data_IF_025606670368
#
_entry.id   IF_025606670368
#
_cell.length_a   1.000
_cell.length_b   1.000
_cell.length_c   1.000
_cell.angle_alpha   90.00
_cell.angle_beta   90.00
_cell.angle_gamma   90.00
#
_symmetry.space_group_name_H-M   'P 1'
#
loop_
_entity.id
_entity.type
_entity.pdbx_description
1 polymer ?
#
# COMPACT_ATOMS: atom_id res chain seq x y z
N UNK A 1 7.41 24.04 7.84
CA UNK A 1 8.71 23.30 8.51
C UNK A 1 8.67 22.06 8.05
N UNK A 2 10.15 21.70 8.29
CA UNK A 2 10.53 20.13 7.28
C UNK A 2 11.08 19.24 8.67
N UNK A 3 9.84 18.16 8.81
CA UNK A 3 10.49 17.16 9.45
C UNK A 3 10.51 15.68 9.21
N UNK A 4 10.92 14.95 9.54
CA UNK A 4 11.44 13.58 9.42
C UNK A 4 11.12 13.40 10.87
N UNK A 5 10.43 11.90 10.56
CA UNK A 5 10.07 10.74 11.21
C UNK A 5 11.22 9.55 11.67
N UNK A 6 12.07 9.63 12.54
CA UNK A 6 13.07 8.74 12.80
C UNK A 6 13.02 7.94 13.95
N UNK A 7 12.75 6.15 13.80
CA UNK A 7 12.35 5.49 15.21
C UNK A 7 11.42 4.27 14.05
N UNK A 8 11.00 3.62 14.89
CA UNK A 8 10.40 2.26 14.41
C UNK A 8 9.17 2.27 14.90
N UNK A 9 8.09 1.57 14.11
CA UNK A 9 6.62 1.43 14.11
C UNK A 9 7.00 1.57 15.96
N UNK A 10 5.86 2.31 16.62
CA UNK A 10 5.33 2.25 18.11
C UNK A 10 6.68 2.52 18.50
N UNK A 11 7.68 3.50 18.46
CA UNK A 11 8.26 3.90 19.23
C UNK A 11 9.63 5.01 17.83
N UNK A 12 9.14 6.31 17.83
CA UNK A 12 9.38 7.15 16.72
C UNK A 12 9.09 8.74 17.07
N UNK A 13 10.46 9.30 16.87
CA UNK A 13 9.89 11.17 16.80
C UNK A 13 10.57 11.76 15.89
N UNK A 14 9.42 12.95 16.30
CA UNK A 14 9.91 14.17 14.40
C UNK A 14 11.06 14.93 15.30
N UNK A 15 11.88 14.60 14.10
CA UNK A 15 13.70 15.54 14.16
C UNK A 15 13.41 16.64 12.95
N UNK A 16 13.42 17.82 13.58
CA UNK A 16 13.46 18.78 12.26
C UNK A 16 15.00 18.68 11.65
N UNK A 17 14.08 19.01 9.90
CA UNK A 17 15.23 18.78 9.09
C UNK A 17 16.38 20.26 8.68
N UNK A 18 15.77 20.80 9.02
CA UNK A 18 16.20 22.58 9.11
C UNK A 18 15.39 23.25 10.11
N UNK A 19 16.63 24.16 10.21
CA UNK A 19 16.17 25.56 11.22
C UNK A 19 15.29 26.30 11.13
N UNK A 20 14.88 26.81 9.29
CA UNK A 20 14.17 27.62 8.49
C UNK A 20 13.25 27.23 8.39
N UNK A 21 11.99 27.70 8.41
CA UNK A 21 10.62 27.50 7.50
C UNK A 21 10.87 27.55 6.15
N UNK A 22 10.35 26.37 5.48
CA UNK A 22 9.88 26.72 4.33
C UNK A 22 9.31 27.19 4.24
N UNK A 23 9.11 27.99 2.47
CA UNK A 23 7.81 28.69 2.46
C UNK A 23 7.42 28.07 1.07
N UNK A 24 5.79 28.35 1.00
CA UNK A 24 4.84 27.84 0.22
C UNK A 24 5.94 27.69 -1.58
N UNK A 25 6.56 28.92 -1.83
CA UNK A 25 7.10 28.32 -3.46
C UNK A 25 7.96 27.41 -3.38
N UNK A 26 8.94 27.40 -2.37
CA UNK A 26 9.71 25.82 -2.28
C UNK A 26 8.76 24.63 -1.83
N UNK A 27 7.47 24.35 -1.10
CA UNK A 27 7.22 23.32 -1.52
C UNK A 27 6.55 23.19 -2.98
N UNK A 28 5.73 24.38 -3.55
CA UNK A 28 5.45 23.97 -4.83
C UNK A 28 6.20 23.44 -5.65
N UNK A 29 7.91 24.24 -5.58
CA UNK A 29 8.51 23.42 -6.12
C UNK A 29 9.09 21.72 -6.11
N UNK A 30 9.28 21.85 -4.83
CA UNK A 30 9.30 20.01 -4.66
C UNK A 30 8.09 19.70 -5.07
N UNK A 31 6.98 20.16 -5.12
CA UNK A 31 5.97 18.82 -5.57
C UNK A 31 5.26 18.80 -7.19
N UNK A 32 6.25 19.86 -7.71
CA UNK A 32 6.56 19.81 -8.91
C UNK A 32 7.64 18.90 -9.92
N UNK A 33 8.48 19.09 -8.60
CA UNK A 33 9.55 17.81 -8.89
C UNK A 33 9.45 16.61 -8.98
N UNK A 34 8.10 15.76 -7.68
CA UNK A 34 7.79 14.55 -7.66
C UNK A 34 7.21 14.64 -8.44
N UNK A 35 6.09 15.29 -8.87
CA UNK A 35 4.94 15.00 -10.24
C UNK A 35 6.21 15.01 -12.02
N UNK A 36 6.95 15.93 -12.03
CA UNK A 36 7.80 15.34 -13.00
C UNK A 36 8.53 14.21 -12.85
N UNK A 37 8.91 13.84 -11.81
CA UNK A 37 9.83 12.43 -11.58
C UNK A 37 8.87 11.19 -11.83
N UNK A 38 7.94 11.17 -11.53
CA UNK A 38 6.66 10.05 -11.96
C UNK A 38 7.14 9.59 -13.56
N UNK A 39 7.38 10.23 -14.28
CA UNK A 39 7.27 9.78 -16.09
C UNK A 39 8.72 9.42 -16.10
N UNK A 40 9.82 9.36 -15.20
CA UNK A 40 11.08 8.86 -15.36
C UNK A 40 11.52 7.91 -14.41
N UNK A 41 10.84 7.81 -13.20
CA UNK A 41 11.15 6.61 -12.05
C UNK A 41 10.08 5.14 -12.56
N UNK A 42 10.42 4.56 -12.52
CA UNK A 42 10.43 2.98 -12.81
C UNK A 42 9.01 2.71 -11.52
N UNK A 43 7.96 2.25 -11.78
CA UNK A 43 6.60 1.79 -10.91
C UNK A 43 6.26 3.06 -10.14
N UNK A 44 6.37 3.66 -10.81
CA UNK A 44 5.52 5.25 -10.41
C UNK A 44 4.80 5.71 -11.54
N UNK A 45 3.34 6.37 -10.44
CA UNK A 45 2.12 6.64 -11.14
C UNK A 45 1.52 7.56 -9.84
N UNK A 46 0.22 8.11 -10.75
CA UNK A 46 -0.51 9.42 -9.71
C UNK A 46 -1.50 8.21 -8.99
N UNK A 47 -1.81 8.23 -8.11
CA UNK A 47 -2.75 7.06 -7.54
C UNK A 47 -3.70 8.17 -7.66
N UNK A 48 -4.34 8.88 -6.98
CA UNK A 48 -5.60 9.97 -6.75
C UNK A 48 -5.25 11.31 -7.21
N UNK A 49 -6.09 11.76 -8.27
CA UNK A 49 -5.57 13.04 -7.69
C UNK A 49 -7.60 13.65 -7.90
N UNK A 50 -7.66 14.10 -7.02
CA UNK A 50 -8.47 15.28 -6.43
C UNK A 50 -8.70 17.02 -6.43
N UNK A 51 -9.13 17.56 -6.00
CA UNK A 51 -9.42 19.26 -5.60
C UNK A 51 -9.07 19.32 -4.54
N UNK A 52 -7.25 19.64 -4.43
CA UNK A 52 -6.57 19.89 -3.11
C UNK A 52 -5.88 18.65 -2.60
N UNK A 53 -5.93 18.03 -3.47
CA UNK A 53 -5.14 16.41 -3.05
C UNK A 53 -4.46 15.47 -4.50
N UNK A 54 -3.10 14.85 -4.08
CA UNK A 54 -2.56 14.53 -4.90
C UNK A 54 -1.87 13.40 -4.03
N UNK A 55 -1.84 12.09 -4.37
CA UNK A 55 -1.29 10.85 -4.09
C UNK A 55 -0.43 10.11 -5.09
N UNK A 56 0.95 10.02 -4.86
CA UNK A 56 1.76 9.50 -5.75
C UNK A 56 2.33 8.33 -5.16
N UNK A 57 2.54 7.05 -6.07
CA UNK A 57 3.54 6.44 -5.89
C UNK A 57 4.59 6.88 -6.86
N UNK A 58 6.06 6.99 -5.98
CA UNK A 58 7.24 7.33 -6.27
C UNK A 58 8.06 6.12 -6.51
N UNK A 59 8.36 5.10 -6.78
CA UNK A 59 8.98 4.33 -6.82
C UNK A 59 8.51 3.22 -5.73
N UNK A 60 9.48 3.88 -4.97
CA UNK A 60 9.00 2.91 -3.12
C UNK A 60 8.61 4.15 -2.81
N UNK A 61 8.17 5.03 -2.72
CA UNK A 61 7.46 6.28 -1.65
C UNK A 61 6.39 6.28 -1.97
N UNK A 62 5.39 6.42 -1.02
CA UNK A 62 4.21 7.08 -1.03
C UNK A 62 4.10 8.60 -0.92
N UNK A 63 4.07 8.94 -1.91
CA UNK A 63 3.38 10.81 -1.79
C UNK A 63 2.34 10.98 -1.52
N UNK A 64 2.23 12.43 -0.63
CA UNK A 64 0.49 12.48 -0.49
C UNK A 64 1.15 13.92 -0.36
N UNK A 65 0.48 14.95 -1.27
CA UNK A 65 0.40 16.72 -1.66
C UNK A 65 -0.90 16.71 -1.23
N UNK A 66 -0.84 17.68 -0.37
CA UNK A 66 -2.21 18.45 -0.35
C UNK A 66 -1.81 20.12 -0.55
N UNK A 67 -3.02 20.79 -0.29
CA UNK A 67 -3.10 22.14 -0.70
C UNK A 67 -4.75 22.80 -0.59
N UNK A 68 -4.54 24.06 -0.25
CA UNK A 68 -5.30 24.78 -0.46
C UNK A 68 -6.61 24.43 -1.71
N UNK A 69 -8.03 24.40 -1.76
CA UNK A 69 -8.66 24.32 -0.16
C UNK A 69 -8.85 23.33 0.99
N UNK A 70 -8.07 22.29 0.77
CA UNK A 70 -8.31 20.91 1.02
C UNK A 70 -7.71 21.19 2.99
N UNK A 71 -6.26 21.66 2.71
CA UNK A 71 -5.48 22.30 3.93
C UNK A 71 -5.04 23.55 3.78
N UNK A 72 -4.38 24.49 5.12
CA UNK A 72 -4.30 25.47 5.11
C UNK A 72 -2.96 25.77 4.11
N UNK A 73 -2.30 25.33 3.64
CA UNK A 73 -1.30 25.24 3.06
C UNK A 73 -0.52 24.00 2.21
N UNK A 74 0.49 24.77 1.83
CA UNK A 74 0.90 23.21 0.61
C UNK A 74 1.86 22.49 1.51
N UNK A 75 1.48 21.38 1.60
CA UNK A 75 1.94 20.53 2.34
C UNK A 75 2.59 18.63 1.28
N UNK A 76 3.78 18.61 1.96
CA UNK A 76 4.00 17.19 0.97
C UNK A 76 4.84 16.27 2.35
N UNK A 77 3.76 14.64 2.40
CA UNK A 77 4.29 13.47 3.29
C UNK A 77 5.07 12.61 2.21
N UNK A 78 5.84 12.19 2.91
CA UNK A 78 6.67 11.43 2.13
C UNK A 78 7.09 9.89 2.95
N UNK A 79 6.34 8.92 2.44
CA UNK A 79 6.26 7.92 3.30
C UNK A 79 7.33 6.67 2.81
N UNK A 80 8.29 5.73 3.01
CA UNK A 80 8.70 4.71 3.00
C UNK A 80 8.17 3.40 2.87
N UNK A 81 7.47 2.69 2.34
CA UNK A 81 6.96 1.58 3.06
C UNK A 81 7.93 0.58 4.32
N UNK A 82 7.40 0.20 5.20
CA UNK A 82 7.71 -0.56 6.41
C UNK A 82 7.94 -2.01 6.08
N UNK A 83 9.34 -2.08 6.19
CA UNK A 83 9.61 -3.98 5.87
C UNK A 83 8.40 -4.93 6.19
N UNK A 84 9.03 -5.53 4.67
CA UNK A 84 8.13 -7.22 4.76
C UNK A 84 8.60 -7.91 5.97
N UNK A 85 7.68 -8.42 6.36
CA UNK A 85 7.58 -9.74 7.44
C UNK A 85 7.42 -11.22 6.44
N UNK A 86 7.99 -12.08 6.32
CA UNK A 86 7.82 -13.04 5.71
C UNK A 86 7.45 -14.36 6.38
N UNK A 87 5.98 -15.31 5.83
CA UNK A 87 5.32 -15.83 6.71
C UNK A 87 5.94 -16.84 8.02
N UNK A 88 7.30 -17.14 7.54
CA UNK A 88 7.90 -18.01 8.33
C UNK A 88 8.15 -17.25 9.61
N UNK A 89 8.66 -15.81 9.46
CA UNK A 89 9.02 -15.26 10.71
C UNK A 89 7.51 -14.86 11.65
N UNK A 90 6.57 -15.78 11.50
CA UNK A 90 5.52 -15.52 12.43
C UNK A 90 5.70 -17.08 13.31
N UNK A 91 6.52 -17.90 13.17
CA UNK A 91 6.84 -18.76 13.75
C UNK A 91 5.63 -19.52 13.74
N UNK A 92 4.69 -19.58 12.76
CA UNK A 92 3.32 -20.44 12.99
C UNK A 92 3.48 -21.86 13.30
N UNK A 93 2.75 -22.27 14.29
CA UNK A 93 2.38 -24.40 14.22
C UNK A 93 2.49 -25.08 12.98
N UNK A 94 3.51 -25.39 13.01
CA UNK A 94 3.39 -26.65 11.60
C UNK A 94 2.05 -27.32 11.20
N UNK A 95 1.07 -27.47 12.41
CA UNK A 95 -0.66 -27.88 11.97
C UNK A 95 -1.06 -26.64 11.32
N UNK A 96 -1.06 -25.75 11.72
CA UNK A 96 -1.60 -24.52 11.00
C UNK A 96 -0.98 -24.11 9.63
N UNK A 97 0.38 -24.35 9.24
CA UNK A 97 1.10 -24.30 8.13
C UNK A 97 0.53 -24.80 7.38
N UNK A 98 0.23 -26.67 7.73
CA UNK A 98 -0.22 -27.60 6.33
C UNK A 98 -1.39 -26.98 6.05
N UNK A 99 -2.52 -26.78 7.12
CA UNK A 99 -3.79 -26.76 7.21
C UNK A 99 -3.83 -25.49 5.84
N UNK A 100 -2.66 -24.70 5.92
CA UNK A 100 -2.94 -23.36 4.88
C UNK A 100 -2.42 -23.56 3.76
N UNK A 101 -1.36 -24.47 3.66
CA UNK A 101 -0.89 -25.46 2.70
C UNK A 101 -1.61 -26.32 1.41
N UNK A 102 -3.03 -27.29 2.31
CA UNK A 102 -3.18 -28.51 1.84
C UNK A 102 -4.99 -28.25 1.55
N UNK A 103 -5.08 -27.54 2.39
CA UNK A 103 -6.78 -27.19 2.78
C UNK A 103 -7.85 -26.11 3.22
N UNK A 104 -6.94 -25.09 3.17
CA UNK A 104 -7.68 -23.62 3.95
C UNK A 104 -7.79 -22.94 2.26
N UNK A 105 -9.47 -22.86 1.38
CA UNK A 105 -9.59 -22.29 0.05
C UNK A 105 -10.13 -20.88 0.69
N UNK A 106 -10.62 -20.87 1.56
CA UNK A 106 -11.51 -19.81 2.03
C UNK A 106 -10.40 -19.22 3.36
N UNK A 107 -9.96 -18.02 3.54
CA UNK A 107 -9.19 -17.79 4.37
C UNK A 107 -9.67 -16.41 4.95
N UNK A 108 -10.22 -16.01 6.23
CA UNK A 108 -10.31 -14.42 6.44
C UNK A 108 -9.26 -14.36 8.04
N UNK A 109 -8.54 -13.18 7.89
CA UNK A 109 -7.80 -12.20 8.48
C UNK A 109 -7.95 -11.99 9.52
N UNK A 110 -8.67 -11.80 10.47
CA UNK A 110 -9.61 -10.66 11.66
C UNK A 110 -8.42 -10.06 12.44
N UNK A 111 -9.44 -9.04 13.32
CA UNK A 111 -8.58 -8.66 13.73
C UNK A 111 -8.70 -6.94 14.43
N UNK A 112 -8.29 -5.98 15.09
CA UNK A 112 -8.28 -4.85 15.56
C UNK A 112 -7.74 -3.96 14.40
N UNK A 113 -7.81 -2.85 14.03
CA UNK A 113 -7.10 -1.61 12.98
C UNK A 113 -5.79 -1.58 13.66
N UNK A 114 -4.75 -1.93 13.16
CA UNK A 114 -3.47 -1.69 13.45
C UNK A 114 -2.55 -2.83 13.95
N UNK A 115 -3.26 -4.07 14.27
CA UNK A 115 -3.17 -5.54 14.71
C UNK A 115 -2.29 -5.99 13.61
N UNK A 116 -1.23 -5.59 12.33
CA UNK A 116 -0.93 -6.46 11.05
C UNK A 116 -1.71 -6.96 10.22
N UNK A 117 -2.90 -6.77 10.15
CA UNK A 117 -3.62 -7.91 9.05
C UNK A 117 -3.01 -7.68 8.14
N UNK A 118 -2.72 -6.91 7.27
CA UNK A 118 -2.52 -6.51 6.11
C UNK A 118 -1.05 -7.06 6.19
N UNK A 119 -0.05 -6.60 6.85
CA UNK A 119 1.27 -7.36 6.90
C UNK A 119 0.94 -8.96 6.63
N UNK A 120 0.43 -9.85 7.38
CA UNK A 120 -0.12 -10.98 7.59
C UNK A 120 -0.50 -11.84 6.49
N UNK A 121 -1.42 -10.66 5.41
CA UNK A 121 -2.07 -11.06 4.52
C UNK A 121 -0.87 -11.03 3.21
N UNK A 122 0.12 -10.11 3.15
CA UNK A 122 1.01 -10.08 2.45
C UNK A 122 2.07 -10.76 2.61
N UNK A 123 2.43 -11.49 3.86
CA UNK A 123 3.28 -12.49 4.06
C UNK A 123 2.52 -14.44 3.15
N UNK A 124 1.54 -13.93 3.55
CA UNK A 124 0.61 -15.88 2.80
C UNK A 124 0.77 -15.13 1.62
N UNK A 125 0.15 -13.95 0.78
CA UNK A 125 0.17 -13.88 -0.47
C UNK A 125 1.44 -14.43 -0.91
N UNK A 126 2.85 -13.94 -0.27
CA UNK A 126 3.85 -14.41 -0.88
C UNK A 126 4.58 -15.62 -0.53
N UNK A 127 4.24 -16.24 0.23
CA UNK A 127 4.10 -17.74 0.52
C UNK A 127 3.16 -18.19 -0.51
N UNK A 128 1.91 -17.95 -0.63
CA UNK A 128 1.45 -18.96 -1.94
C UNK A 128 2.27 -18.68 -3.11
N UNK A 129 2.65 -17.65 -3.63
CA UNK A 129 3.25 -16.97 -4.89
C UNK A 129 4.67 -17.93 -4.83
N UNK A 130 4.93 -18.41 -3.69
CA UNK A 130 6.12 -19.06 -3.81
C UNK A 130 5.93 -20.52 -3.76
N UNK A 131 5.02 -20.98 -3.44
CA UNK A 131 4.70 -22.78 -3.75
C UNK A 131 3.92 -22.70 -5.40
N UNK A 132 4.26 -21.48 -5.98
CA UNK A 132 3.58 -21.50 -7.84
C UNK A 132 1.98 -21.47 -8.05
N UNK A 133 1.41 -20.57 -6.94
CA UNK A 133 0.19 -20.48 -6.69
C UNK A 133 -0.02 -19.03 -7.63
N UNK A 134 -1.04 -18.84 -8.35
CA UNK A 134 -1.33 -17.31 -8.88
C UNK A 134 -2.01 -16.44 -8.08
N UNK A 135 -1.36 -15.50 -7.33
CA UNK A 135 -2.26 -14.72 -6.20
C UNK A 135 -2.03 -13.68 -6.86
N UNK A 136 -3.11 -13.05 -6.50
CA UNK A 136 -3.78 -11.54 -6.81
C UNK A 136 -3.61 -10.93 -5.70
N UNK A 137 -4.19 -9.45 -5.86
CA UNK A 137 -4.88 -8.61 -4.61
C UNK A 137 -5.68 -7.69 -5.54
N UNK A 138 -6.83 -7.01 -4.52
CA UNK A 138 -7.80 -6.18 -4.47
C UNK A 138 -7.13 -5.68 -3.49
N UNK A 139 -7.50 -3.83 -3.41
CA UNK A 139 -6.92 -3.19 -2.10
C UNK A 139 -7.51 -1.78 -2.65
N UNK A 140 -7.83 -0.93 -1.58
CA UNK A 140 -7.92 0.62 -2.16
C UNK A 140 -7.04 1.30 -0.91
N UNK A 141 -6.26 2.19 -1.01
CA UNK A 141 -5.36 1.97 -2.06
C UNK A 141 -4.46 0.68 -2.50
N UNK A 142 -4.12 0.48 -3.53
CA UNK A 142 -2.77 -0.11 -3.53
C UNK A 142 -1.80 -0.02 -2.55
N UNK A 143 -1.52 -0.88 -1.56
CA UNK A 143 -0.63 -0.34 0.09
C UNK A 143 -0.08 -1.50 0.09
N UNK A 144 -0.14 -2.79 -0.32
CA UNK A 144 0.60 -3.91 -0.27
C UNK A 144 1.92 -3.82 -1.37
N UNK A 145 3.13 -4.25 -0.33
CA UNK A 145 4.72 -4.64 -0.89
C UNK A 145 4.81 -5.33 -1.39
N UNK A 146 4.29 -6.33 -2.69
CA UNK A 146 4.67 -7.03 -3.01
C UNK A 146 5.35 -7.64 -4.11
N UNK A 147 6.02 -8.66 -4.50
CA UNK A 147 6.98 -8.87 -5.70
C UNK A 147 6.01 -9.13 -7.14
N UNK A 148 6.77 -8.30 -8.70
CA UNK A 148 6.05 -8.19 -9.18
C UNK A 148 5.09 -9.67 -9.87
N UNK A 149 5.66 -10.83 -9.69
CA UNK A 149 4.79 -12.15 -10.03
C UNK A 149 3.22 -12.02 -9.08
N UNK A 150 3.19 -11.15 -7.69
CA UNK A 150 1.41 -10.99 -7.39
C UNK A 150 1.07 -9.40 -8.21
N UNK A 151 0.01 -9.84 -8.90
CA UNK A 151 -0.93 -8.70 -9.75
C UNK A 151 -1.57 -8.17 -8.37
N UNK A 152 -1.65 -7.01 -8.37
CA UNK A 152 -2.51 -6.12 -7.88
C UNK A 152 -3.49 -5.15 -8.16
N UNK A 153 -4.55 -4.99 -7.84
CA UNK A 153 -5.61 -4.32 -8.75
C UNK A 153 -6.12 -3.24 -7.29
N UNK A 154 -6.18 -2.11 -7.67
CA UNK A 154 -6.77 -0.92 -7.21
C UNK A 154 -8.10 -0.78 -6.99
N UNK A 155 -9.52 -0.80 -5.93
CA UNK A 155 -10.52 -0.95 -6.20
C UNK A 155 -10.67 0.96 -6.62
N UNK A 156 -10.16 1.46 -6.35
CA UNK A 156 -10.12 2.94 -6.83
C UNK A 156 -10.07 3.31 -8.35
N UNK A 157 -9.99 2.83 -9.37
CA UNK A 157 -9.31 2.49 -10.51
C UNK A 157 -10.31 1.70 -11.65
N UNK A 158 -11.27 0.28 -10.75
CA UNK A 158 -11.78 -0.05 -11.72
C UNK A 158 -13.32 0.60 -11.56
N UNK A 159 -14.50 0.15 -12.04
CA UNK A 159 -15.38 0.51 -12.31
C UNK A 159 -16.25 -0.72 -11.45
N UNK A 160 -17.37 -0.49 -11.42
CA UNK A 160 -18.50 -1.30 -10.53
C UNK A 160 -18.11 -2.35 -11.48
N UNK A 161 -17.84 -3.50 -10.72
CA UNK A 161 -18.07 -5.06 -11.41
C UNK A 161 -17.10 -5.73 -12.41
N UNK A 162 -16.12 -4.20 -12.71
CA UNK A 162 -14.89 -4.84 -13.20
C UNK A 162 -14.30 -5.85 -12.98
N UNK A 163 -13.79 -5.61 -11.25
CA UNK A 163 -12.73 -6.44 -10.19
C UNK A 163 -13.24 -8.01 -10.70
N UNK A 164 -14.86 -7.39 -10.22
CA UNK A 164 -15.42 -9.14 -10.12
C UNK A 164 -15.59 -10.10 -11.68
N UNK A 165 -15.39 -9.36 -13.18
CA UNK A 165 -15.32 -9.82 -14.02
C UNK A 165 -13.79 -10.30 -14.55
N UNK A 166 -12.69 -9.19 -14.11
CA UNK A 166 -11.46 -9.88 -14.11
C UNK A 166 -11.35 -11.14 -13.56
N UNK A 167 -11.55 -10.99 -11.80
CA UNK A 167 -11.27 -12.30 -11.06
C UNK A 167 -11.54 -13.55 -11.75
N UNK A 168 -13.22 -13.52 -12.17
CA UNK A 168 -14.01 -14.14 -12.58
C UNK A 168 -13.00 -15.53 -13.78
N UNK A 169 -12.94 -14.03 -14.96
CA UNK A 169 -12.46 -14.82 -16.11
C UNK A 169 -10.35 -15.51 -15.83
N UNK A 170 -10.22 -14.41 -15.32
CA UNK A 170 -8.37 -14.76 -14.72
C UNK A 170 -8.24 -15.96 -13.93
N UNK A 171 -9.38 -16.27 -13.38
CA UNK A 171 -9.29 -17.75 -12.02
C UNK A 171 -8.30 -17.62 -11.69
N UNK A 172 -7.53 -16.91 -10.62
CA UNK A 172 -6.18 -16.87 -9.65
C UNK A 172 -6.93 -17.81 -8.60
N UNK A 173 -5.29 -18.74 -8.15
CA UNK A 173 -5.88 -19.63 -7.42
C UNK A 173 -5.84 -19.27 -5.89
N UNK A 174 -5.64 -17.83 -5.57
CA UNK A 174 -5.78 -17.29 -4.37
C UNK A 174 -6.02 -15.19 -5.06
N UNK A 175 -7.05 -15.19 -3.95
CA UNK A 175 -7.61 -13.68 -4.29
C UNK A 175 -7.40 -12.65 -3.01
N UNK A 176 -6.27 -11.89 -2.64
CA UNK A 176 -6.11 -11.33 -1.09
C UNK A 176 -6.97 -10.10 -1.31
N UNK A 177 -8.52 -10.06 -0.63
CA UNK A 177 -9.15 -8.97 -0.28
C UNK A 177 -8.68 -7.76 0.49
N UNK A 178 -7.58 -6.64 0.50
CA UNK A 178 -8.17 -6.07 1.94
C UNK A 178 -9.02 -5.29 2.07
N UNK A 179 -9.48 -5.18 3.22
CA UNK A 179 -10.23 -4.22 3.77
C UNK A 179 -11.79 -4.59 3.22
N UNK A 180 -12.36 -5.41 3.72
CA UNK A 180 -13.87 -5.74 3.57
C UNK A 180 -14.81 -4.82 3.91
N UNK A 181 -14.92 -4.10 3.33
CA UNK A 181 -16.12 -2.81 4.56
C UNK A 181 -18.05 -2.66 3.96
N UNK A 182 -18.01 -2.68 3.27
CA UNK A 182 -19.48 -2.86 2.76
C UNK A 182 -19.86 -4.43 1.94
N UNK A 183 -21.86 -3.94 2.20
CA UNK A 183 -22.01 -5.06 1.20
C UNK A 183 -22.12 -5.72 -0.10
N UNK A 184 -20.83 -4.63 -0.92
CA UNK A 184 -20.27 -5.17 -2.01
C UNK A 184 -18.74 -5.91 -2.26
N UNK A 185 -18.79 -5.64 -0.95
CA UNK A 185 -17.15 -6.44 -0.64
C UNK A 185 -17.27 -7.86 -0.38
#
# INVERSE_FOLDING_TARGET
VVKAKRGKPGNWMFVNLSDRPIISSEVKKIANEIINAVRFVKGSFIEIERKGSLIIQLGNYRVIITRPPLSDGWEITITRPVVRKKLEEYNLDDKLLRRLEERAEGIIIAGAPGMGKTTFAQALAEYYMKLEKVVKTVESPRDMHLPPDITQYSKNYAEIGELHDILLLSRPDYTVYDEMRNDED
#
